data_IF_846309023743
#
_entry.id   IF_846309023743
#
_cell.length_a   1.000
_cell.length_b   1.000
_cell.length_c   1.000
_cell.angle_alpha   90.00
_cell.angle_beta   90.00
_cell.angle_gamma   90.00
#
_symmetry.space_group_name_H-M   'P 1'
#
loop_
_entity.id
_entity.type
_entity.pdbx_description
1 polymer ?
#
# COMPACT_ATOMS: atom_id res chain seq x y z
N UNK A 1 58.02 29.37 -3.06
CA UNK A 1 56.89 28.62 -3.63
C UNK A 1 56.33 27.49 -2.17
N UNK A 2 56.36 28.06 -1.15
CA UNK A 2 55.69 27.52 -0.39
C UNK A 2 54.77 27.84 1.07
N UNK A 3 53.89 28.42 0.19
CA UNK A 3 52.34 29.07 0.68
C UNK A 3 51.23 28.64 0.38
N UNK A 4 51.09 27.76 -0.71
CA UNK A 4 49.23 27.44 -1.07
C UNK A 4 49.16 25.88 -1.43
N UNK A 5 49.58 25.17 -0.19
CA UNK A 5 49.38 23.95 0.20
C UNK A 5 48.18 24.02 1.69
N UNK A 6 48.32 24.64 2.31
CA UNK A 6 47.73 24.48 4.06
C UNK A 6 46.51 24.87 3.85
N UNK A 7 45.38 25.39 2.74
CA UNK A 7 44.51 25.79 2.80
C UNK A 7 43.52 24.23 2.16
N UNK A 8 43.57 23.32 1.31
CA UNK A 8 42.98 22.42 1.52
C UNK A 8 43.27 21.46 2.08
N UNK A 9 44.07 21.12 3.13
CA UNK A 9 43.85 20.07 4.04
C UNK A 9 43.17 20.67 5.34
N UNK A 10 43.38 22.15 5.40
CA UNK A 10 42.55 22.53 6.65
C UNK A 10 40.77 22.92 6.12
N UNK A 11 40.72 22.97 5.12
CA UNK A 11 39.60 22.77 4.49
C UNK A 11 39.04 20.95 4.43
N UNK A 12 39.48 20.38 3.94
CA UNK A 12 39.05 18.98 4.17
C UNK A 12 39.33 18.31 5.79
N UNK A 13 40.00 19.21 6.97
CA UNK A 13 39.54 18.70 8.27
C UNK A 13 38.78 19.34 8.40
N UNK A 14 38.07 20.46 8.46
CA UNK A 14 37.33 21.33 9.15
C UNK A 14 35.23 20.41 8.60
N UNK A 15 35.60 19.95 7.27
CA UNK A 15 34.65 19.20 6.74
C UNK A 15 34.04 18.28 7.33
N UNK A 16 34.89 17.13 7.68
CA UNK A 16 35.15 15.91 8.30
C UNK A 16 34.21 15.73 9.34
N UNK A 17 34.37 16.82 10.45
CA UNK A 17 33.55 16.41 11.71
C UNK A 17 32.34 17.27 11.63
N UNK A 18 31.72 18.25 10.39
CA UNK A 18 30.50 18.31 9.96
C UNK A 18 30.05 17.29 9.61
N UNK A 19 30.17 16.43 8.68
CA UNK A 19 29.91 15.33 7.05
C UNK A 19 30.06 14.41 8.99
N UNK A 20 30.86 14.07 9.65
CA UNK A 20 29.96 12.99 10.40
C UNK A 20 28.71 13.23 11.27
N UNK A 21 28.25 14.79 12.03
CA UNK A 21 27.10 14.99 12.25
C UNK A 21 25.62 15.06 11.80
N UNK A 22 25.96 15.42 10.13
CA UNK A 22 24.93 14.67 9.12
C UNK A 22 24.89 13.19 8.68
N UNK A 23 25.83 12.43 9.18
CA UNK A 23 26.07 11.16 8.85
C UNK A 23 24.95 10.72 9.95
N UNK A 24 25.29 10.84 11.41
CA UNK A 24 24.71 10.41 12.46
C UNK A 24 22.97 11.06 12.72
N UNK A 25 22.65 11.61 11.69
CA UNK A 25 21.47 12.15 11.50
C UNK A 25 20.52 11.94 10.88
N UNK A 26 20.28 10.77 11.65
CA UNK A 26 19.05 9.93 11.46
C UNK A 26 17.53 10.19 12.06
N UNK A 27 16.01 10.41 11.56
CA UNK A 27 15.27 10.95 12.29
C UNK A 27 15.21 10.34 13.28
N UNK A 28 13.98 10.91 14.67
CA UNK A 28 13.49 10.08 15.43
C UNK A 28 11.97 10.09 15.31
N UNK A 29 11.42 9.55 15.98
CA UNK A 29 10.22 9.03 16.33
C UNK A 29 9.83 8.24 15.06
N UNK A 30 7.93 8.28 14.76
CA UNK A 30 7.81 7.79 13.99
C UNK A 30 8.31 7.60 12.57
N UNK A 31 8.99 8.83 12.10
CA UNK A 31 9.24 9.42 11.07
C UNK A 31 10.72 8.57 11.19
N UNK A 32 11.28 7.88 11.86
CA UNK A 32 12.68 6.62 11.49
C UNK A 32 12.26 6.00 10.96
N UNK A 33 10.99 5.30 11.01
CA UNK A 33 10.55 3.82 10.21
C UNK A 33 10.78 3.98 9.01
N UNK A 34 11.06 5.11 7.95
CA UNK A 34 10.42 4.99 6.53
C UNK A 34 12.10 6.12 6.44
N UNK A 35 12.01 7.29 7.16
CA UNK A 35 12.95 7.76 6.60
C UNK A 35 14.73 7.51 7.42
N UNK A 36 15.14 6.46 6.91
CA UNK A 36 16.73 5.80 7.40
C UNK A 36 17.74 6.08 7.28
N UNK A 37 17.64 6.74 5.97
CA UNK A 37 18.99 7.45 5.59
C UNK A 37 19.53 8.77 6.05
N UNK A 38 20.95 9.08 6.42
CA UNK A 38 21.02 10.04 6.49
C UNK A 38 20.37 11.50 6.30
N UNK A 39 20.82 12.69 7.03
CA UNK A 39 19.42 14.03 6.55
C UNK A 39 20.03 14.54 4.86
N UNK A 40 21.02 14.69 4.63
CA UNK A 40 22.18 14.67 3.18
C UNK A 40 21.75 14.14 2.12
N UNK A 41 21.70 12.79 2.45
CA UNK A 41 20.81 11.66 1.79
C UNK A 41 19.22 11.94 1.46
N UNK A 42 18.47 12.03 2.21
CA UNK A 42 17.12 12.75 2.34
C UNK A 42 17.07 13.68 1.56
N UNK A 43 17.69 14.77 1.75
CA UNK A 43 17.34 16.00 1.11
C UNK A 43 18.30 16.47 -0.20
N UNK A 44 18.97 15.21 -0.66
CA UNK A 44 19.23 15.14 -1.85
C UNK A 44 20.44 15.14 -2.46
N UNK A 45 21.66 15.10 -1.26
CA UNK A 45 22.83 14.48 -1.37
C UNK A 45 23.35 16.30 -1.21
N UNK A 46 24.61 16.35 -1.43
CA UNK A 46 25.57 17.43 -0.98
C UNK A 46 25.22 18.56 -2.30
N UNK A 47 23.69 19.09 -2.06
CA UNK A 47 23.33 20.39 -3.27
C UNK A 47 23.80 21.76 -2.66
N UNK A 48 24.22 22.32 -2.87
CA UNK A 48 24.54 23.28 -2.07
C UNK A 48 23.61 24.35 -1.98
N UNK A 49 22.52 24.42 -2.31
CA UNK A 49 21.29 25.11 -2.24
C UNK A 49 20.65 24.41 -0.88
N UNK A 50 20.52 22.86 -0.80
CA UNK A 50 19.50 22.44 0.34
C UNK A 50 20.47 22.61 1.71
N UNK A 51 22.11 22.89 1.72
CA UNK A 51 22.75 23.23 2.61
C UNK A 51 22.61 24.53 3.73
N UNK A 52 22.13 25.74 2.23
CA UNK A 52 22.13 26.97 2.48
C UNK A 52 20.74 26.89 3.07
N UNK A 53 19.26 26.66 2.90
CA UNK A 53 18.34 26.32 3.37
C UNK A 53 18.09 26.36 5.13
N UNK A 54 19.18 25.49 5.25
CA UNK A 54 18.65 24.97 6.59
C UNK A 54 19.79 25.95 7.31
N UNK A 55 20.96 26.74 6.90
CA UNK A 55 22.16 26.96 8.05
C UNK A 55 21.89 29.12 7.72
N UNK A 56 20.87 28.79 6.89
CA UNK A 56 20.26 30.50 6.61
C UNK A 56 19.02 30.47 7.85
N UNK A 57 18.88 29.42 8.21
CA UNK A 57 16.83 29.32 8.78
C UNK A 57 17.05 29.96 10.03
N UNK A 58 16.31 31.10 10.33
CA UNK A 58 16.45 32.10 11.18
C UNK A 58 15.64 31.05 12.44
N UNK A 59 14.74 30.23 12.27
CA UNK A 59 14.03 29.49 13.00
C UNK A 59 14.72 29.14 14.11
N UNK A 60 14.39 29.10 15.56
CA UNK A 60 15.21 28.68 16.75
C UNK A 60 15.19 27.28 17.04
N UNK A 61 14.31 26.74 16.33
CA UNK A 61 13.76 25.02 16.59
C UNK A 61 14.71 24.39 15.71
N UNK A 62 15.12 25.14 14.25
CA UNK A 62 16.05 24.50 13.02
C UNK A 62 17.32 24.68 13.73
N UNK A 63 17.83 25.50 14.39
CA UNK A 63 19.33 26.58 14.65
C UNK A 63 19.69 25.48 15.52
N UNK A 64 18.92 24.95 16.91
CA UNK A 64 18.71 24.26 17.69
C UNK A 64 18.55 22.57 17.41
N UNK A 65 18.22 21.94 16.63
CA UNK A 65 18.03 20.91 15.72
C UNK A 65 19.59 20.94 14.88
N UNK A 66 20.53 22.00 14.38
CA UNK A 66 21.90 21.83 14.04
C UNK A 66 22.88 21.93 14.93
N UNK A 67 22.43 22.20 16.20
CA UNK A 67 23.71 22.39 17.39
C UNK A 67 23.28 21.18 17.79
N UNK A 68 22.58 20.53 18.24
CA UNK A 68 21.96 18.80 17.89
C UNK A 68 22.85 17.86 17.48
N UNK A 69 22.85 18.34 16.47
CA UNK A 69 23.20 17.46 15.14
C UNK A 69 24.77 17.35 15.37
N UNK A 70 24.95 18.64 15.70
CA UNK A 70 26.45 19.42 15.39
C UNK A 70 27.39 18.19 17.10
N UNK A 71 26.75 18.17 18.31
CA UNK A 71 26.42 17.74 19.45
C UNK A 71 26.91 16.00 19.46
N UNK A 72 26.55 15.21 17.83
CA UNK A 72 25.66 14.34 17.79
C UNK A 72 24.55 13.35 18.55
N UNK A 73 23.80 14.55 18.73
CA UNK A 73 22.65 14.07 19.25
C UNK A 73 21.58 13.80 18.14
N UNK A 74 20.82 12.96 18.25
CA UNK A 74 19.86 13.00 17.74
C UNK A 74 18.49 14.18 17.34
N UNK A 75 17.78 14.03 16.53
CA UNK A 75 16.92 15.42 16.32
C UNK A 75 15.48 14.82 15.81
N UNK A 76 14.66 15.61 15.69
CA UNK A 76 13.19 15.64 15.31
C UNK A 76 12.70 16.25 13.94
N UNK A 77 11.99 15.43 13.07
CA UNK A 77 11.98 15.93 11.87
C UNK A 77 10.95 17.47 11.75
N UNK A 78 10.08 17.66 13.23
CA UNK A 78 9.42 18.32 13.28
C UNK A 78 9.96 19.61 13.65
N UNK A 79 11.23 20.05 14.22
CA UNK A 79 11.75 20.51 14.57
C UNK A 79 12.10 21.73 12.82
N UNK A 80 12.15 21.22 11.90
CA UNK A 80 12.10 22.00 10.49
C UNK A 80 10.73 21.51 9.89
N UNK A 81 10.10 20.50 10.08
CA UNK A 81 9.17 20.61 9.22
C UNK A 81 7.65 20.79 10.30
N UNK A 82 7.87 21.66 11.79
CA UNK A 82 6.39 21.67 12.15
C UNK A 82 5.66 20.12 12.59
N UNK A 83 4.95 20.25 13.11
CA UNK A 83 3.69 19.07 13.56
C UNK A 83 2.96 18.43 12.23
N UNK A 84 3.54 18.62 11.20
CA UNK A 84 2.93 18.33 9.89
C UNK A 84 2.77 16.58 10.12
N UNK A 85 1.57 15.91 10.22
CA UNK A 85 1.16 14.41 9.72
C UNK A 85 1.60 13.92 8.91
N UNK A 86 2.63 13.06 8.81
CA UNK A 86 2.87 12.07 7.80
C UNK A 86 1.68 11.72 6.77
N UNK A 87 0.44 11.98 6.74
CA UNK A 87 -0.93 11.89 6.62
C UNK A 87 -1.44 13.40 5.85
N UNK A 88 -0.75 14.74 6.04
CA UNK A 88 -0.83 15.65 5.22
C UNK A 88 0.34 16.14 4.05
N UNK A 89 1.35 15.16 4.23
CA UNK A 89 1.96 14.77 3.07
C UNK A 89 1.33 14.00 1.89
N UNK A 90 0.50 13.14 2.25
CA UNK A 90 0.20 12.14 1.05
C UNK A 90 -0.48 13.10 -0.31
N UNK A 91 -1.31 13.94 0.19
CA UNK A 91 -2.03 14.84 -1.41
C UNK A 91 -0.48 15.58 -2.12
N UNK A 92 0.42 15.61 -1.93
CA UNK A 92 1.90 16.83 -1.79
C UNK A 92 2.37 14.95 -2.63
N UNK A 93 2.70 14.08 -2.27
CA UNK A 93 2.97 13.12 -2.65
C UNK A 93 2.19 12.29 -3.91
N UNK A 94 1.13 11.83 -4.38
CA UNK A 94 -0.07 11.60 -5.01
C UNK A 94 0.07 12.60 -6.56
N UNK A 95 -0.04 14.22 -6.08
CA UNK A 95 -0.31 14.78 -6.65
C UNK A 95 1.19 15.52 -8.17
N UNK A 96 2.23 14.56 -7.41
CA UNK A 96 3.54 15.45 -8.12
C UNK A 96 4.22 14.24 -7.77
N UNK A 97 4.17 12.72 -7.77
CA UNK A 97 5.15 11.81 -7.88
C UNK A 97 6.24 12.00 -8.71
N UNK A 98 6.29 12.30 -10.10
CA UNK A 98 7.49 12.39 -10.75
C UNK A 98 8.76 12.97 -10.51
N UNK A 99 7.86 13.74 -9.56
CA UNK A 99 9.31 14.88 -8.78
C UNK A 99 9.86 14.48 -7.50
N UNK A 100 9.46 12.95 -7.11
CA UNK A 100 9.72 12.30 -6.04
C UNK A 100 10.83 11.33 -6.91
N UNK A 101 12.13 10.75 -5.76
CA UNK A 101 12.00 9.38 -5.73
C UNK A 101 11.52 8.47 -5.31
N UNK A 102 11.39 7.32 -6.02
CA UNK A 102 10.82 6.21 -5.86
C UNK A 102 11.67 4.49 -6.09
N UNK A 103 10.92 3.64 -5.46
CA UNK A 103 11.31 2.73 -6.07
C UNK A 103 10.97 1.75 -6.78
N UNK A 104 11.40 0.85 -7.41
CA UNK A 104 10.86 -0.61 -8.78
C UNK A 104 11.01 -1.44 -7.81
N UNK A 105 9.83 -2.60 -7.34
CA UNK A 105 10.00 -3.69 -6.85
C UNK A 105 10.31 -4.44 -7.43
N UNK A 106 11.27 -5.70 -7.26
CA UNK A 106 12.03 -6.74 -7.82
C UNK A 106 10.70 -8.28 -7.80
N UNK A 107 10.69 -8.66 -8.03
CA UNK A 107 9.64 -10.28 -7.77
C UNK A 107 10.00 -11.19 -8.32
N UNK A 108 10.36 -12.33 -7.55
CA UNK A 108 10.25 -14.06 -8.22
C UNK A 108 9.32 -14.54 -8.70
N UNK A 109 8.89 -15.72 -8.85
CA UNK A 109 7.87 -16.24 -9.58
C UNK A 109 7.06 -16.76 -8.60
N UNK A 110 7.38 -16.94 -7.58
CA UNK A 110 6.30 -17.91 -6.62
C UNK A 110 5.32 -16.95 -6.00
N UNK A 111 4.12 -17.73 -5.95
CA UNK A 111 3.09 -17.32 -5.07
C UNK A 111 3.22 -16.77 -4.39
N UNK A 112 2.50 -15.48 -4.12
CA UNK A 112 2.26 -15.11 -2.66
C UNK A 112 3.71 -14.49 -2.12
N UNK A 113 4.81 -14.08 -2.39
CA UNK A 113 6.21 -13.58 -1.69
C UNK A 113 6.01 -12.24 -1.83
N UNK A 114 7.15 -11.56 -0.98
CA UNK A 114 7.45 -10.33 -0.64
C UNK A 114 7.96 -9.79 -2.11
N UNK A 115 8.53 -8.45 -2.36
CA UNK A 115 9.50 -8.15 -3.52
C UNK A 115 11.03 -8.79 -3.03
N UNK A 116 12.23 -9.25 -3.75
CA UNK A 116 12.85 -9.86 -3.29
C UNK A 116 14.22 -8.61 -3.70
N UNK A 117 13.78 -7.55 -3.74
CA UNK A 117 14.49 -6.63 -4.23
C UNK A 117 13.88 -4.96 -4.52
N UNK A 118 14.36 -4.27 -4.21
CA UNK A 118 14.13 -2.46 -4.64
C UNK A 118 15.26 -1.66 -5.49
N UNK A 119 14.80 -1.34 -7.05
CA UNK A 119 15.58 -0.49 -8.08
C UNK A 119 15.16 0.68 -7.49
N UNK A 120 15.93 1.47 -7.55
CA UNK A 120 16.00 3.11 -6.99
C UNK A 120 15.18 3.83 -8.23
N UNK A 121 14.32 4.66 -8.09
CA UNK A 121 13.57 5.09 -9.86
C UNK A 121 13.49 6.84 -9.50
N UNK A 122 14.95 7.39 -10.22
CA UNK A 122 15.01 8.54 -9.86
C UNK A 122 14.84 9.80 -11.07
N UNK A 123 13.88 10.31 -11.31
CA UNK A 123 12.30 10.32 -10.25
C UNK A 123 11.48 9.16 -10.79
N UNK A 124 10.54 9.20 -9.91
CA UNK A 124 9.75 8.07 -10.10
C UNK A 124 8.63 8.18 -11.83
N UNK A 125 8.68 7.25 -12.06
CA UNK A 125 8.07 7.25 -13.28
C UNK A 125 6.68 6.57 -13.66
N UNK A 126 6.23 6.39 -12.45
CA UNK A 126 4.83 5.37 -11.86
C UNK A 126 4.45 5.78 -10.77
N UNK A 127 3.29 6.71 -10.38
CA UNK A 127 3.14 6.65 -8.88
C UNK A 127 3.21 5.48 -7.48
N UNK A 128 3.05 4.55 -8.23
CA UNK A 128 3.19 3.11 -7.17
C UNK A 128 4.21 3.13 -6.98
N UNK A 129 5.69 3.69 -7.68
CA UNK A 129 7.18 3.80 -7.13
C UNK A 129 7.46 4.83 -6.27
N UNK A 130 6.54 5.65 -6.10
CA UNK A 130 6.93 6.43 -4.79
C UNK A 130 6.13 5.83 -3.95
N UNK A 131 5.16 5.35 -3.85
CA UNK A 131 4.10 4.65 -2.51
C UNK A 131 4.76 3.37 -2.31
N UNK A 132 5.22 2.75 -3.14
CA UNK A 132 6.26 1.35 -2.14
C UNK A 132 7.01 1.39 -1.77
N UNK A 133 7.99 2.74 -1.64
CA UNK A 133 9.16 3.11 -1.14
C UNK A 133 8.74 3.50 -0.03
N UNK A 134 7.16 4.03 0.59
CA UNK A 134 7.19 3.51 2.53
C UNK A 134 6.46 2.52 2.72
N UNK A 135 5.14 2.26 1.37
CA UNK A 135 3.84 0.96 2.22
C UNK A 135 4.62 -0.53 1.48
N UNK A 136 5.76 -0.55 1.46
CA UNK A 136 6.70 -2.22 1.53
C UNK A 136 7.60 -2.29 2.26
N UNK A 137 7.87 -3.31 2.63
CA UNK A 137 9.12 -3.54 3.31
C UNK A 137 10.50 -2.71 3.05
N UNK A 138 10.32 -2.27 1.69
CA UNK A 138 11.56 -1.56 1.65
C UNK A 138 11.30 0.27 3.05
N UNK A 139 10.15 0.47 3.06
CA UNK A 139 9.92 1.42 4.08
C UNK A 139 9.71 1.10 5.36
N UNK A 140 8.53 -0.31 5.39
CA UNK A 140 8.09 -0.72 6.65
C UNK A 140 8.97 -1.85 7.57
N UNK A 141 10.01 -2.34 6.71
CA UNK A 141 11.01 -2.87 7.11
C UNK A 141 10.03 -4.57 7.04
N UNK A 142 10.97 -5.74 7.74
CA UNK A 142 10.45 -6.69 7.80
C UNK A 142 9.33 -6.66 7.87
N UNK A 143 8.56 -7.81 6.75
CA UNK A 143 7.16 -8.25 7.05
C UNK A 143 6.82 -9.62 6.48
N UNK A 144 5.97 -10.48 7.61
CA UNK A 144 5.42 -11.65 7.71
C UNK A 144 4.33 -11.62 7.35
N UNK A 145 4.13 -12.95 5.90
CA UNK A 145 3.14 -12.68 5.12
C UNK A 145 2.40 -11.64 5.26
N UNK A 146 3.29 -10.89 4.18
CA UNK A 146 2.79 -9.55 3.79
C UNK A 146 2.38 -8.59 4.79
N UNK A 147 2.21 -9.12 6.17
CA UNK A 147 1.90 -7.85 7.60
C UNK A 147 3.00 -7.45 8.06
N UNK A 148 3.21 -6.03 8.17
CA UNK A 148 4.32 -5.52 9.08
C UNK A 148 4.10 -5.29 10.54
N UNK A 149 5.19 -4.91 11.38
CA UNK A 149 4.56 -4.65 12.85
C UNK A 149 4.24 -3.15 12.88
N UNK A 150 4.22 -2.62 11.84
CA UNK A 150 4.09 -1.05 11.50
C UNK A 150 2.09 -0.94 11.84
N UNK A 151 1.82 -0.63 13.10
CA UNK A 151 0.36 -0.17 13.42
C UNK A 151 -0.40 1.13 12.61
N UNK A 152 -1.44 1.13 11.55
CA UNK A 152 -1.38 2.07 11.15
C UNK A 152 -2.92 3.26 11.34
N UNK A 153 -3.07 4.08 11.17
CA UNK A 153 -4.51 4.99 11.70
C UNK A 153 -5.55 4.26 11.95
N UNK A 154 -5.83 2.67 11.37
CA UNK A 154 -6.52 2.27 11.51
C UNK A 154 -6.97 0.95 12.62
N UNK A 155 -5.35 1.50 13.63
CA UNK A 155 -5.56 0.28 14.57
C UNK A 155 -4.77 -1.13 14.42
N UNK A 156 -4.75 -1.22 13.06
CA UNK A 156 -4.63 -2.52 12.72
C UNK A 156 -3.25 -2.36 12.34
N UNK A 157 -2.36 -3.60 11.59
CA UNK A 157 -0.75 -3.39 10.94
C UNK A 157 -1.11 -3.18 9.52
N UNK A 158 -0.14 -2.38 9.07
CA UNK A 158 -0.20 -1.95 7.72
C UNK A 158 0.40 -2.97 6.77
N UNK A 159 0.07 -3.70 5.73
CA UNK A 159 0.39 -4.23 4.55
C UNK A 159 1.44 -3.78 3.74
N UNK A 160 2.31 -4.69 3.57
CA UNK A 160 3.34 -4.82 2.53
C UNK A 160 2.65 -4.34 0.99
N UNK A 161 2.50 -3.54 0.34
CA UNK A 161 1.91 -3.20 -0.87
C UNK A 161 2.45 -3.90 -2.26
N UNK A 162 3.60 -4.01 -2.10
CA UNK A 162 4.85 -4.48 -3.28
C UNK A 162 4.43 -5.94 -2.86
N UNK A 163 4.12 -6.37 -1.77
CA UNK A 163 3.86 -8.46 -1.61
C UNK A 163 2.42 -8.28 -2.21
N UNK A 164 1.16 -7.47 -1.83
CA UNK A 164 0.14 -7.67 -2.00
C UNK A 164 -0.12 -7.70 -3.93
N UNK A 165 0.75 -6.40 -4.31
CA UNK A 165 0.52 -6.24 -5.85
C UNK A 165 1.60 -6.87 -6.64
N UNK A 166 2.08 -7.94 -6.14
CA UNK A 166 3.24 -8.66 -6.99
C UNK A 166 2.71 -9.61 -7.91
N UNK A 167 3.18 -9.17 -9.22
CA UNK A 167 2.95 -9.97 -10.43
C UNK A 167 2.77 -11.66 -10.29
N UNK A 168 3.25 -11.95 -9.83
CA UNK A 168 3.45 -13.40 -8.95
C UNK A 168 2.20 -14.06 -8.46
N UNK A 169 1.43 -12.97 -7.17
CA UNK A 169 0.09 -13.12 -7.00
C UNK A 169 -1.10 -13.80 -8.11
N UNK A 170 -1.61 -14.82 -7.73
CA UNK A 170 -3.21 -15.29 -8.30
C UNK A 170 -3.61 -13.89 -9.01
N UNK A 171 -4.06 -13.12 -7.57
CA UNK A 171 -5.24 -11.76 -7.71
C UNK A 171 -3.93 -10.75 -7.40
N UNK A 172 -4.29 -9.62 -8.40
CA UNK A 172 -4.05 -8.46 -8.09
C UNK A 172 -5.09 -7.20 -8.43
N UNK A 173 -5.22 -5.84 -8.03
CA UNK A 173 -5.44 -4.90 -8.85
C UNK A 173 -4.51 -4.57 -9.74
N UNK A 174 -4.06 -4.04 -11.36
CA UNK A 174 -3.59 -3.48 -11.92
C UNK A 174 -2.74 -2.34 -11.76
N UNK A 175 -1.93 -2.33 -10.39
CA UNK A 175 -1.12 -1.25 -9.96
C UNK A 175 0.21 -0.99 -10.91
N UNK A 176 0.87 -2.45 -10.88
CA UNK A 176 1.82 -2.31 -11.12
C UNK A 176 2.29 -3.08 -12.49
N UNK A 177 1.56 -3.97 -12.77
CA UNK A 177 1.33 -4.61 -14.31
C UNK A 177 -0.14 -4.70 -14.52
N UNK A 178 0.12 -4.42 -15.49
CA UNK A 178 -1.58 -5.07 -16.39
C UNK A 178 -2.51 -6.66 -16.01
N UNK A 179 -3.67 -6.38 -15.67
CA UNK A 179 -4.13 -7.93 -15.30
C UNK A 179 -3.42 -8.75 -16.52
N UNK A 180 -3.30 -8.72 -17.68
CA UNK A 180 -2.54 -9.91 -18.88
C UNK A 180 -1.27 -9.91 -18.66
N UNK A 181 -0.73 -9.17 -18.11
CA UNK A 181 0.97 -9.45 -17.25
C UNK A 181 0.96 -9.87 -16.08
N UNK A 182 0.24 -9.92 -15.15
CA UNK A 182 -0.07 -10.90 -13.58
C UNK A 182 0.29 -12.35 -14.07
N UNK A 183 1.73 -12.25 -14.18
CA UNK A 183 2.27 -13.76 -14.45
C UNK A 183 1.44 -15.05 -13.15
N UNK A 184 1.23 -14.72 -12.38
CA UNK A 184 1.16 -15.40 -11.24
C UNK A 184 -0.37 -15.56 -11.41
N UNK A 185 -1.52 -14.81 -12.28
CA UNK A 185 -2.67 -14.98 -12.44
C UNK A 185 -2.83 -16.28 -13.41
N UNK A 186 -3.84 -17.15 -12.87
CA UNK A 186 -4.44 -18.59 -14.17
C UNK A 186 -5.17 -17.35 -15.01
N UNK A 187 -5.31 -17.95 -16.38
CA UNK A 187 -6.34 -17.57 -17.57
C UNK A 187 -7.78 -18.09 -17.04
N UNK A 188 -8.99 -17.09 -17.23
CA UNK A 188 -9.10 -15.85 -17.91
C UNK A 188 -8.08 -14.70 -16.43
N UNK A 189 -6.98 -14.19 -17.22
CA UNK A 189 -6.57 -12.86 -15.81
C UNK A 189 -7.33 -11.52 -16.12
N UNK A 190 -7.91 -11.40 -16.98
CA UNK A 190 -9.03 -10.34 -16.95
C UNK A 190 -10.32 -10.41 -16.19
N UNK A 191 -10.74 -9.36 -16.03
CA UNK A 191 -12.55 -9.72 -16.12
C UNK A 191 -12.83 -9.26 -17.39
N UNK A 192 -14.00 -9.87 -17.39
CA UNK A 192 -15.00 -9.20 -19.00
C UNK A 192 -15.30 -7.63 -18.63
N UNK A 193 -15.62 -6.84 -19.89
CA UNK A 193 -16.41 -5.63 -20.05
C UNK A 193 -17.38 -5.70 -19.38
N UNK A 194 -18.49 -6.63 -19.15
CA UNK A 194 -20.08 -6.40 -18.48
C UNK A 194 -19.42 -6.22 -17.25
N UNK A 195 -18.53 -6.91 -16.53
CA UNK A 195 -17.95 -6.96 -14.89
C UNK A 195 -17.12 -5.34 -14.56
N UNK A 196 -16.98 -4.61 -15.44
CA UNK A 196 -16.61 -3.14 -15.40
C UNK A 196 -17.46 -2.03 -15.57
N UNK A 197 -17.34 -1.01 -14.79
CA UNK A 197 -17.80 0.20 -15.14
C UNK A 197 -16.72 1.34 -16.03
N UNK A 198 -17.63 1.99 -16.20
CA UNK A 198 -16.72 3.39 -17.19
C UNK A 198 -15.85 3.92 -15.80
N UNK A 199 -14.90 4.39 -15.80
CA UNK A 199 -13.87 4.72 -17.29
C UNK A 199 -12.91 3.17 -17.43
N UNK A 200 -12.84 2.08 -16.99
CA UNK A 200 -12.57 0.50 -17.05
C UNK A 200 -12.85 0.21 -17.81
N UNK A 201 -12.76 0.77 -19.36
CA UNK A 201 -12.93 -0.18 -20.67
C UNK A 201 -11.81 -0.74 -21.31
N UNK A 202 -10.24 -0.46 -20.94
CA UNK A 202 -9.86 -1.18 -21.66
C UNK A 202 -9.08 -2.54 -20.51
N UNK A 203 -10.64 -3.20 -20.35
CA UNK A 203 -10.11 -4.04 -19.63
C UNK A 203 -9.26 -5.09 -19.81
N UNK A 204 -8.26 -5.30 -18.33
CA UNK A 204 -7.18 -6.32 -18.58
C UNK A 204 -5.36 -5.67 -19.19
N UNK A 205 -5.52 -4.35 -19.39
CA UNK A 205 -4.27 -3.86 -20.53
C UNK A 205 -4.12 -2.61 -19.78
N UNK A 206 -5.10 -2.04 -19.24
CA UNK A 206 -5.06 -0.73 -18.54
C UNK A 206 -4.15 -1.15 -17.57
N UNK A 207 -3.45 -0.01 -17.06
CA UNK A 207 -3.02 0.51 -15.39
C UNK A 207 -3.99 0.86 -14.03
N UNK A 208 -3.58 0.74 -13.40
CA UNK A 208 -4.78 1.31 -12.05
C UNK A 208 -3.42 2.19 -11.13
N UNK A 209 -3.82 3.99 -10.90
CA UNK A 209 -2.89 4.05 -9.64
C UNK A 209 -3.27 3.82 -8.54
N UNK A 210 -2.25 4.15 -7.11
CA UNK A 210 -3.40 4.14 -6.63
C UNK A 210 -4.27 5.74 -5.91
N UNK A 211 -4.41 6.44 -7.00
CA UNK A 211 -5.48 7.57 -7.02
C UNK A 211 -6.66 7.05 -7.63
N UNK A 212 -6.35 6.26 -8.61
CA UNK A 212 -8.20 5.64 -8.60
C UNK A 212 -8.91 5.19 -7.50
N UNK A 213 -7.91 4.90 -6.35
CA UNK A 213 -8.69 4.15 -5.41
C UNK A 213 -8.80 4.96 -4.25
N UNK A 214 -7.46 5.83 -3.70
CA UNK A 214 -7.19 6.46 -2.31
C UNK A 214 -7.82 8.24 -3.09
N UNK A 215 -8.17 8.42 -1.83
CA UNK A 215 -8.02 10.31 -1.89
C UNK A 215 -7.08 10.13 -0.93
N UNK A 216 -6.67 11.52 -1.60
CA UNK A 216 -5.13 12.01 -0.70
C UNK A 216 -5.70 13.51 -0.71
N UNK A 217 -6.68 13.75 -0.04
CA UNK A 217 -7.34 14.93 0.27
C UNK A 217 -6.46 16.14 1.83
N UNK A 218 -6.12 17.37 1.67
CA UNK A 218 -6.08 18.30 2.59
C UNK A 218 -6.37 19.06 3.47
N UNK A 219 -8.05 18.63 3.40
CA UNK A 219 -8.85 19.38 4.19
C UNK A 219 -8.61 19.12 5.32
N UNK A 220 -8.31 20.05 6.12
CA UNK A 220 -7.77 20.15 7.86
C UNK A 220 -9.37 20.60 8.53
N UNK A 221 -9.38 20.34 9.85
CA UNK A 221 -10.24 19.54 10.63
C UNK A 221 -10.92 18.59 10.37
N UNK A 222 -10.10 17.40 10.46
CA UNK A 222 -10.40 15.97 10.87
C UNK A 222 -9.49 15.35 11.50
N UNK A 223 -8.82 16.02 12.38
CA UNK A 223 -8.24 15.47 13.39
C UNK A 223 -8.68 14.22 14.32
N UNK A 224 -9.17 13.56 13.72
CA UNK A 224 -9.55 12.06 14.51
C UNK A 224 -10.41 11.22 12.91
N UNK A 225 -9.93 9.96 13.16
CA UNK A 225 -10.60 8.55 12.51
C UNK A 225 -11.00 8.15 11.08
N UNK A 226 -10.12 8.87 10.00
CA UNK A 226 -10.48 8.13 8.70
C UNK A 226 -9.48 7.05 8.71
N UNK A 227 -9.98 5.70 8.85
CA UNK A 227 -9.65 4.62 8.85
C UNK A 227 -8.86 4.13 7.95
N UNK A 228 -9.50 4.71 6.47
CA UNK A 228 -9.02 4.01 5.19
C UNK A 228 -9.90 5.40 4.13
N UNK A 229 -9.12 5.84 3.65
CA UNK A 229 -9.01 6.96 2.78
C UNK A 229 -9.67 6.65 1.20
N UNK A 230 -10.16 6.19 1.00
CA UNK A 230 -11.19 5.74 -0.24
C UNK A 230 -11.86 6.61 -0.85
N UNK A 231 -11.72 6.35 -2.80
CA UNK A 231 -11.99 7.54 -3.29
C UNK A 231 -13.22 7.42 -4.31
N UNK A 232 -14.31 8.42 -4.02
CA UNK A 232 -15.28 8.14 -5.40
C UNK A 232 -16.47 8.43 -4.63
N UNK A 233 -17.70 8.43 -5.51
CA UNK A 233 -19.07 8.36 -4.77
C UNK A 233 -19.23 7.37 -3.58
N UNK A 234 -18.74 6.40 -3.32
CA UNK A 234 -19.10 5.00 -2.17
C UNK A 234 -17.70 4.99 -2.58
N UNK A 235 -17.76 4.94 -0.54
CA UNK A 235 -16.19 5.13 0.34
C UNK A 235 -16.53 4.10 1.64
N UNK A 236 -17.64 3.12 1.45
CA UNK A 236 -17.62 2.55 2.62
C UNK A 236 -16.55 1.11 1.98
N UNK A 237 -16.19 0.11 3.05
CA UNK A 237 -15.48 -1.33 2.33
C UNK A 237 -14.77 -1.81 4.00
N UNK A 238 -15.01 -2.46 4.51
CA UNK A 238 -15.84 -3.82 4.07
C UNK A 238 -17.57 -3.42 4.60
N UNK A 239 -17.47 -2.78 5.63
CA UNK A 239 -18.72 -2.30 6.14
C UNK A 239 -19.88 -1.81 5.66
N UNK A 240 -21.06 -1.03 5.69
CA UNK A 240 -21.84 -0.41 5.19
C UNK A 240 -21.71 1.30 5.15
N UNK A 241 -20.65 1.28 6.47
CA UNK A 241 -20.20 2.95 6.68
C UNK A 241 -19.45 3.17 6.33
N UNK A 242 -18.55 4.47 5.54
CA UNK A 242 -17.35 4.45 5.35
C UNK A 242 -16.19 5.01 6.16
N UNK A 243 -15.30 4.63 6.60
CA UNK A 243 -14.18 5.01 7.68
C UNK A 243 -14.63 4.10 8.74
N UNK A 244 -15.00 3.43 8.73
CA UNK A 244 -15.56 2.34 10.37
C UNK A 244 -14.34 1.34 10.55
N UNK A 245 -14.00 0.71 11.54
CA UNK A 245 -13.45 -0.45 11.97
C UNK A 245 -14.02 -2.00 12.39
N UNK A 246 -15.69 -0.91 12.50
CA UNK A 246 -16.41 -1.89 13.25
C UNK A 246 -18.02 -1.80 12.65
N UNK A 247 -18.86 -2.24 12.24
CA UNK A 247 -19.99 -2.91 11.99
C UNK A 247 -21.10 -3.68 10.99
N UNK A 248 -21.98 -3.20 10.44
CA UNK A 248 -22.60 -4.01 9.43
C UNK A 248 -22.10 -4.34 8.43
N UNK A 249 -21.57 -5.73 7.75
CA UNK A 249 -20.69 -6.06 6.65
C UNK A 249 -21.60 -5.88 5.30
N UNK A 250 -21.36 -5.49 4.50
CA UNK A 250 -21.75 -5.57 2.90
C UNK A 250 -22.06 -6.74 2.19
N UNK A 251 -23.16 -7.08 1.98
CA UNK A 251 -23.99 -7.79 0.64
C UNK A 251 -24.70 -7.74 -0.07
N UNK A 252 -24.90 -8.16 -1.16
CA UNK A 252 -25.63 -7.75 -2.52
C UNK A 252 -27.43 -7.19 -1.29
N UNK A 253 -27.78 -7.53 -0.88
CA UNK A 253 -29.21 -6.36 0.21
C UNK A 253 -28.39 -5.38 0.34
N UNK A 254 -27.24 -4.86 0.87
CA UNK A 254 -27.45 -3.65 1.70
C UNK A 254 -25.68 -3.08 0.94
N UNK A 255 -25.21 -3.18 -0.23
CA UNK A 255 -23.75 -2.57 -0.91
C UNK A 255 -23.62 -1.16 -2.03
N UNK A 256 -25.42 -0.40 -1.33
CA UNK A 256 -25.35 0.79 -1.75
C UNK A 256 -24.07 1.83 -1.80
N UNK A 257 -23.58 1.90 -0.85
CA UNK A 257 -21.97 2.60 -0.35
C UNK A 257 -20.99 1.62 -0.53
N UNK A 258 -20.77 0.45 -1.41
CA UNK A 258 -19.77 -0.04 -1.44
C UNK A 258 -18.83 0.79 -2.41
N UNK A 259 -17.30 0.45 -2.33
CA UNK A 259 -16.14 0.88 -3.11
C UNK A 259 -16.00 0.52 -3.83
N UNK A 260 -15.99 -1.13 -4.06
CA UNK A 260 -16.17 -1.67 -5.18
C UNK A 260 -16.72 -1.54 -6.25
N UNK A 261 -18.37 -0.92 -5.53
CA UNK A 261 -19.13 -0.95 -6.85
C UNK A 261 -18.58 0.79 -7.66
N UNK A 262 -17.72 1.14 -7.30
CA UNK A 262 -17.48 2.35 -7.83
C UNK A 262 -16.82 2.35 -9.60
N UNK A 263 -16.69 0.77 -9.66
CA UNK A 263 -15.53 -0.02 -10.41
C UNK A 263 -16.13 -1.07 -11.09
N UNK A 264 -16.57 -1.92 -10.36
CA UNK A 264 -17.42 -2.88 -10.73
C UNK A 264 -18.80 -3.05 -10.85
N UNK A 265 -19.25 -4.17 -11.62
CA UNK A 265 -20.66 -4.15 -12.05
C UNK A 265 -21.16 -5.45 -11.18
N UNK A 266 -21.18 -5.68 -10.07
CA UNK A 266 -21.49 -6.94 -9.33
C UNK A 266 -22.92 -7.91 -10.41
N UNK A 267 -23.70 -7.37 -10.58
CA UNK A 267 -25.00 -7.93 -11.85
C UNK A 267 -23.90 -8.82 -12.75
N UNK A 268 -22.84 -7.89 -13.49
CA UNK A 268 -22.33 -8.33 -14.29
C UNK A 268 -21.19 -9.82 -14.71
N UNK A 269 -20.97 -10.24 -13.01
CA UNK A 269 -20.37 -11.05 -12.24
C UNK A 269 -20.79 -12.04 -12.19
N UNK A 270 -22.09 -12.28 -12.84
CA UNK A 270 -23.06 -13.47 -13.25
C UNK A 270 -23.74 -14.13 -11.75
N UNK A 271 -23.99 -15.26 -11.53
CA UNK A 271 -24.78 -16.13 -10.67
C UNK A 271 -24.50 -15.74 -9.50
N UNK A 272 -23.19 -16.22 -9.08
CA UNK A 272 -22.64 -15.67 -7.70
C UNK A 272 -22.88 -15.03 -7.22
N UNK A 273 -23.37 -13.33 -7.60
CA UNK A 273 -23.96 -11.92 -7.17
C UNK A 273 -25.04 -11.81 -7.23
N UNK A 274 -26.25 -12.97 -8.34
CA UNK A 274 -27.42 -12.51 -8.66
C UNK A 274 -28.39 -14.09 -8.27
N UNK A 275 -28.16 -15.05 -7.50
CA UNK A 275 -28.50 -15.92 -7.34
C UNK A 275 -29.21 -15.59 -5.73
N UNK A 276 -30.29 -16.15 -5.40
CA UNK A 276 -31.13 -15.49 -4.34
C UNK A 276 -30.50 -16.07 -2.92
N UNK A 277 -30.37 -17.31 -2.71
CA UNK A 277 -29.36 -17.60 -1.33
C UNK A 277 -28.04 -16.70 -1.43
N UNK A 278 -27.47 -15.87 -2.18
CA UNK A 278 -26.17 -15.57 -2.21
C UNK A 278 -26.25 -13.69 -1.65
N UNK A 279 -27.76 -13.07 -1.65
CA UNK A 279 -28.28 -11.60 -1.50
C UNK A 279 -27.92 -11.01 -0.26
N UNK A 280 -27.63 -12.62 0.57
CA UNK A 280 -27.06 -11.91 2.21
C UNK A 280 -25.99 -12.25 2.80
N UNK A 281 -25.09 -13.47 2.33
CA UNK A 281 -23.89 -13.65 2.15
C UNK A 281 -22.92 -12.55 2.14
N UNK A 282 -22.43 -12.02 3.11
CA UNK A 282 -21.36 -11.01 3.66
C UNK A 282 -20.38 -11.28 2.61
N UNK A 283 -20.24 -10.38 1.63
CA UNK A 283 -18.89 -10.04 0.85
C UNK A 283 -17.79 -10.76 1.45
N UNK A 284 -17.81 -10.25 2.63
CA UNK A 284 -16.40 -11.33 3.36
C UNK A 284 -16.35 -12.31 3.55
N UNK A 285 -17.41 -12.85 3.53
CA UNK A 285 -17.78 -14.22 3.33
C UNK A 285 -16.55 -15.34 2.47
N UNK A 286 -16.45 -14.45 1.37
CA UNK A 286 -16.32 -14.97 0.09
C UNK A 286 -14.36 -13.98 -0.40
N UNK A 287 -14.36 -12.55 -0.45
CA UNK A 287 -13.71 -11.75 -0.11
C UNK A 287 -12.71 -11.30 0.54
N UNK A 288 -11.21 -11.19 0.60
CA UNK A 288 -10.80 -10.71 1.14
C UNK A 288 -10.63 -9.45 1.84
N UNK A 289 -10.58 -9.04 2.97
CA UNK A 289 -10.42 -7.84 3.59
C UNK A 289 -9.99 -6.35 2.91
N UNK A 290 -8.31 -6.86 2.34
CA UNK A 290 -7.63 -6.29 1.79
C UNK A 290 -7.88 -5.98 0.25
N UNK A 291 -8.37 -5.17 -0.21
CA UNK A 291 -8.44 -5.08 -2.03
C UNK A 291 -7.18 -4.81 -2.58
N UNK A 292 -6.75 -5.19 -2.63
CA UNK A 292 -5.14 -4.72 -3.98
C UNK A 292 -4.33 -6.82 -4.19
N UNK A 293 -4.29 -7.35 -3.57
CA UNK A 293 -4.06 -8.64 -4.19
C UNK A 293 -3.72 -9.77 -3.09
N UNK A 294 -3.83 -10.93 -3.65
CA UNK A 294 -4.11 -12.11 -2.72
C UNK A 294 -3.26 -13.14 -3.44
N UNK A 295 -3.22 -14.16 -2.29
CA UNK A 295 -2.58 -15.35 -2.94
C UNK A 295 -3.78 -16.64 -3.90
N UNK A 296 -5.06 -16.11 -3.56
CA UNK A 296 -5.86 -16.75 -4.35
C UNK A 296 -6.35 -16.34 -5.30
N UNK A 297 -7.17 -16.74 -6.64
CA UNK A 297 -7.38 -15.74 -7.45
C UNK A 297 -8.65 -15.20 -7.05
N UNK A 298 -9.12 -13.98 -7.81
CA UNK A 298 -10.46 -13.34 -7.71
C UNK A 298 -10.70 -12.67 -6.24
N UNK A 299 -9.52 -12.50 -5.58
CA UNK A 299 -9.32 -11.78 -4.35
C UNK A 299 -10.68 -12.61 -3.52
N UNK A 300 -10.29 -13.79 -3.66
CA UNK A 300 -11.18 -14.51 -2.61
C UNK A 300 -10.35 -15.13 -1.61
N UNK A 301 -11.02 -15.48 -0.32
CA UNK A 301 -10.08 -15.34 0.72
C UNK A 301 -10.44 -16.93 1.25
N UNK A 302 -9.52 -18.00 1.71
CA UNK A 302 -9.99 -18.84 2.03
C UNK A 302 -10.12 -18.99 3.63
N UNK A 303 -10.87 -20.10 4.27
CA UNK A 303 -11.07 -20.24 5.97
C UNK A 303 -9.61 -21.49 5.94
N UNK A 304 -8.15 -21.92 5.35
CA UNK A 304 -7.58 -22.45 5.50
C UNK A 304 -6.64 -21.73 6.18
N UNK A 305 -5.60 -22.59 6.72
CA UNK A 305 -4.78 -22.38 7.61
C UNK A 305 -3.67 -21.47 6.56
N UNK A 306 -2.82 -20.38 7.16
CA UNK A 306 -2.25 -19.48 6.37
C UNK A 306 -3.05 -18.04 6.07
N UNK A 307 -4.26 -17.46 5.90
CA UNK A 307 -4.69 -16.56 5.94
C UNK A 307 -4.10 -15.77 6.94
N UNK A 308 -3.79 -14.39 6.61
CA UNK A 308 -3.29 -13.45 7.42
C UNK A 308 -4.63 -12.96 8.50
N UNK A 309 -4.53 -12.45 9.76
CA UNK A 309 -5.32 -11.68 10.35
C UNK A 309 -6.48 -10.58 9.35
N UNK A 310 -5.15 -10.06 9.40
CA UNK A 310 -5.50 -8.61 8.05
C UNK A 310 -6.29 -8.83 6.86
N UNK A 311 -6.33 -10.19 6.56
CA UNK A 311 -7.55 -10.31 5.76
C UNK A 311 -8.60 -10.77 5.86
N UNK A 312 -8.69 -10.97 6.83
CA UNK A 312 -9.86 -11.20 7.49
C UNK A 312 -10.79 -10.32 7.52
N UNK A 313 -12.32 -10.68 8.29
CA UNK A 313 -13.32 -9.95 7.85
C UNK A 313 -13.50 -8.26 8.97
N UNK A 314 -12.72 -8.66 10.25
CA UNK A 314 -12.40 -8.08 11.03
C UNK A 314 -11.07 -6.82 11.02
N UNK A 315 -10.75 -7.85 10.48
CA UNK A 315 -8.95 -7.36 9.97
C UNK A 315 -8.18 -8.01 11.49
N UNK A 316 -8.74 -8.84 11.74
CA UNK A 316 -8.29 -9.36 13.87
C UNK A 316 -8.19 -10.40 13.85
N UNK A 317 -8.61 -11.26 12.43
CA UNK A 317 -8.36 -12.57 12.58
C UNK A 317 -10.20 -13.28 13.16
N UNK A 318 -11.15 -12.27 13.23
CA UNK A 318 -12.53 -12.63 13.06
C UNK A 318 -13.16 -12.57 11.67
N UNK A 319 -14.03 -13.34 11.81
CA UNK A 319 -15.18 -13.50 9.95
C UNK A 319 -14.31 -13.18 9.38
N UNK A 320 -13.84 -14.75 9.35
CA UNK A 320 -12.87 -15.26 8.88
C UNK A 320 -14.09 -15.55 7.49
N UNK A 321 -13.34 -15.70 6.06
CA UNK A 321 -14.22 -16.21 5.02
C UNK A 321 -14.33 -17.71 5.40
N UNK A 322 -15.62 -18.26 4.63
CA UNK A 322 -16.42 -19.45 5.03
C UNK A 322 -16.07 -20.41 3.50
N UNK A 323 -15.77 -19.98 2.38
CA UNK A 323 -14.88 -20.61 1.77
C UNK A 323 -13.21 -21.05 1.99
N UNK A 324 -14.03 -22.58 1.58
CA UNK A 324 -12.62 -23.84 1.96
C UNK A 324 -11.42 -24.43 1.02
N UNK A 325 -12.36 -23.77 -0.49
CA UNK A 325 -11.62 -24.07 -1.70
C UNK A 325 -12.30 -23.07 -2.79
N UNK A 326 -11.38 -22.77 -4.11
CA UNK A 326 -12.17 -21.84 -5.21
C UNK A 326 -11.11 -22.57 -6.13
N UNK A 327 -11.95 -22.64 -7.23
CA UNK A 327 -11.46 -23.23 -8.30
C UNK A 327 -11.62 -21.87 -9.50
N UNK A 328 -10.60 -21.37 -9.71
CA UNK A 328 -11.11 -20.50 -11.24
C UNK A 328 -11.45 -20.70 -12.17
N UNK A 329 -12.46 -20.65 -13.09
CA UNK A 329 -13.32 -20.91 -13.51
C UNK A 329 -12.42 -21.04 -15.48
N UNK A 330 -12.17 -21.54 -15.81
CA UNK A 330 -11.74 -21.02 -17.03
C UNK A 330 -12.29 -20.52 -18.64
N UNK A 331 -13.61 -20.80 -18.21
CA UNK A 331 -14.87 -19.41 -18.94
C UNK A 331 -14.93 -17.76 -18.40
N UNK A 332 -14.31 -17.98 -17.07
CA UNK A 332 -14.61 -16.75 -16.33
C UNK A 332 -16.23 -16.67 -15.62
N UNK A 333 -17.08 -17.83 -15.76
CA UNK A 333 -18.16 -18.32 -15.14
C UNK A 333 -18.37 -19.30 -14.17
N UNK A 334 -18.75 -18.58 -12.70
CA UNK A 334 -18.65 -19.53 -11.60
C UNK A 334 -19.59 -20.32 -11.57
N UNK A 335 -19.47 -21.56 -10.74
CA UNK A 335 -21.12 -22.43 -10.44
C UNK A 335 -20.70 -23.08 -9.03
N UNK A 336 -21.35 -23.60 -8.32
CA UNK A 336 -21.61 -24.37 -7.17
C UNK A 336 -20.20 -25.09 -7.36
N UNK A 337 -19.70 -25.92 -8.59
CA UNK A 337 -18.04 -26.32 -8.88
C UNK A 337 -17.30 -26.24 -8.55
N UNK A 338 -16.96 -24.37 -8.22
CA UNK A 338 -16.23 -23.18 -8.60
C UNK A 338 -15.79 -23.00 -6.84
N UNK A 339 -16.41 -23.23 -5.89
CA UNK A 339 -16.03 -23.49 -4.58
C UNK A 339 -16.22 -24.24 -3.65
N UNK A 340 -15.62 -24.42 -2.79
CA UNK A 340 -15.81 -25.22 -1.24
C UNK A 340 -16.42 -24.56 -0.39
N UNK A 341 -16.80 -24.47 0.54
CA UNK A 341 -17.70 -23.62 1.61
C UNK A 341 -17.56 -24.36 3.03
N UNK A 342 -17.59 -23.93 4.08
CA UNK A 342 -18.44 -24.42 5.55
C UNK A 342 -19.42 -24.11 5.93
N UNK A 343 -20.39 -22.83 5.07
CA UNK A 343 -21.53 -22.73 4.88
C UNK A 343 -22.40 -23.24 3.99
N UNK A 344 -23.68 -22.99 3.96
CA UNK A 344 -24.50 -24.06 3.07
C UNK A 344 -24.72 -24.50 2.23
N UNK A 345 -25.05 -24.60 0.75
CA UNK A 345 -25.24 -25.70 0.22
C UNK A 345 -23.91 -26.05 -0.81
N UNK A 346 -22.72 -26.02 -0.65
CA UNK A 346 -20.92 -26.29 -1.13
C UNK A 346 -21.02 -27.77 -1.33
N UNK A 347 -20.63 -28.57 -2.35
CA UNK A 347 -19.89 -29.88 -2.55
C UNK A 347 -18.43 -29.46 -2.23
N UNK A 348 -17.61 -30.46 -1.74
CA UNK A 348 -16.19 -30.96 -1.97
C UNK A 348 -15.89 -30.51 -3.24
N UNK A 349 -14.62 -29.74 -3.45
CA UNK A 349 -14.33 -29.15 -5.01
C UNK A 349 -12.62 -30.09 -5.11
N UNK A 350 -12.31 -30.63 -5.82
CA UNK A 350 -10.86 -31.04 -6.18
C UNK A 350 -10.14 -29.89 -6.42
N UNK A 351 -8.93 -30.32 -5.94
CA UNK A 351 -7.76 -29.09 -6.69
C UNK A 351 -8.29 -27.64 -6.60
N UNK A 352 -8.98 -27.37 -5.71
CA UNK A 352 -8.93 -25.87 -5.24
C UNK A 352 -7.72 -24.64 -4.72
N UNK A 353 -7.45 -23.82 -5.40
CA UNK A 353 -6.73 -22.76 -4.35
C UNK A 353 -7.34 -22.67 -3.21
N UNK A 354 -6.29 -22.74 -2.38
CA UNK A 354 -6.05 -22.45 -0.89
C UNK A 354 -5.07 -21.20 -0.54
N UNK A 355 -5.13 -20.85 0.55
CA UNK A 355 -4.35 -19.65 1.52
C UNK A 355 -3.23 -20.86 1.97
#
# INVERSE_FOLDING_TARGET
MKRIIITTAALLAMAAPAMAGHTAAVGQGNCSYCHKVNLVTQHGGFAATVCQTCHDSTATAVKDTIAAGIAGQQYACSNCHGSQSHAEKHPGYAANYSTYNGVAPGYGTTNWTGATSYTPAAPAAKMYQLCVKCHSSNGLGATTNATSAVVGPSGLNLTDQAWEFSPSNRSAHPVIVTLNNQTGSLAPRALTTSEMKAPWTNVGNQLMTCADCHEFVDTGIQGAGITWSLKGTNKAWPYTVAGVTTGTFQSMRNNSMSFCWNCHNFSGAGEVHTTGDHDSVKCIDCHIRVPHGGKVSRLIGTATAGLPARYSGDGKGGEMPHVTGFKKAASGRYSESSCSTNCGEHGSISGGETW
#
